data_IF_752292248032
#
_entry.id   IF_752292248032
#
_cell.length_a   1.000
_cell.length_b   1.000
_cell.length_c   1.000
_cell.angle_alpha   90.00
_cell.angle_beta   90.00
_cell.angle_gamma   90.00
#
_symmetry.space_group_name_H-M   'P 1'
#
loop_
_entity.id
_entity.type
_entity.pdbx_description
1 polymer ?
#
# COMPACT_ATOMS: atom_id res chain seq x y z
N UNK A 1 -3.11 -8.66 5.02
CA UNK A 1 -4.58 -9.10 4.35
C UNK A 1 -4.79 -10.56 4.20
N UNK A 2 -5.22 -11.54 3.69
CA UNK A 2 -5.96 -12.62 3.07
C UNK A 2 -6.75 -12.44 1.72
N UNK A 3 -5.96 -13.31 1.25
CA UNK A 3 -7.12 -13.63 -0.09
C UNK A 3 -7.77 -15.40 0.15
N UNK A 4 -8.82 -14.98 -0.25
CA UNK A 4 -9.38 -16.28 -0.49
C UNK A 4 -9.65 -16.87 -1.66
N UNK A 5 -8.75 -17.72 -2.40
CA UNK A 5 -9.82 -18.37 -3.88
C UNK A 5 -10.55 -19.64 -3.61
N UNK A 6 -12.01 -19.20 -4.33
CA UNK A 6 -12.74 -20.20 -4.59
C UNK A 6 -12.85 -20.74 -5.89
N UNK A 7 -12.87 -21.90 -6.16
CA UNK A 7 -13.10 -22.31 -7.71
C UNK A 7 -14.05 -23.22 -7.51
N UNK A 8 -14.89 -23.17 -9.24
CA UNK A 8 -16.33 -23.69 -9.23
C UNK A 8 -16.35 -24.48 -10.01
N UNK A 9 -17.18 -25.47 -10.36
CA UNK A 9 -16.89 -26.14 -11.84
C UNK A 9 -18.87 -25.91 -11.71
N UNK A 10 -19.09 -25.47 -12.38
CA UNK A 10 -20.83 -24.66 -13.04
C UNK A 10 -20.78 -25.48 -14.37
N UNK A 11 -21.28 -26.37 -14.87
CA UNK A 11 -21.80 -26.90 -16.26
C UNK A 11 -22.94 -26.61 -16.73
N UNK A 12 -23.63 -26.07 -15.84
CA UNK A 12 -25.43 -25.79 -15.88
C UNK A 12 -25.78 -24.47 -15.34
N UNK A 13 -26.31 -23.96 -15.80
CA UNK A 13 -27.28 -22.74 -14.56
C UNK A 13 -26.37 -21.59 -14.34
N UNK A 14 -25.62 -21.32 -15.61
CA UNK A 14 -24.11 -19.99 -15.01
C UNK A 14 -24.51 -18.95 -14.74
N UNK A 15 -25.83 -18.39 -15.35
CA UNK A 15 -26.56 -17.34 -15.41
C UNK A 15 -27.13 -16.86 -13.95
N UNK A 16 -27.62 -18.17 -13.23
CA UNK A 16 -28.43 -18.27 -11.80
C UNK A 16 -27.30 -18.23 -11.49
N UNK A 17 -26.26 -18.85 -11.07
CA UNK A 17 -25.06 -18.31 -10.01
C UNK A 17 -24.34 -17.50 -10.21
N UNK A 18 -24.32 -16.46 -11.12
CA UNK A 18 -23.83 -15.47 -11.34
C UNK A 18 -25.12 -14.57 -10.91
N UNK A 19 -25.90 -14.52 -11.13
CA UNK A 19 -27.03 -13.98 -10.13
C UNK A 19 -27.07 -14.04 -9.01
N UNK A 20 -26.73 -15.30 -8.30
CA UNK A 20 -26.98 -15.82 -7.01
C UNK A 20 -25.72 -14.91 -6.27
N UNK A 21 -24.51 -14.81 -7.14
CA UNK A 21 -23.14 -13.90 -6.54
C UNK A 21 -23.54 -12.41 -6.16
N UNK A 22 -24.74 -12.01 -7.46
CA UNK A 22 -24.92 -10.75 -7.56
C UNK A 22 -25.72 -10.09 -6.34
N UNK A 23 -26.46 -10.88 -5.75
CA UNK A 23 -27.34 -10.79 -4.62
C UNK A 23 -26.38 -11.01 -3.28
N UNK A 24 -25.69 -12.08 -3.20
CA UNK A 24 -24.84 -12.32 -2.45
C UNK A 24 -23.76 -11.17 -2.00
N UNK A 25 -23.53 -10.34 -2.80
CA UNK A 25 -22.75 -9.24 -2.91
C UNK A 25 -23.21 -7.97 -2.12
N UNK A 26 -24.26 -7.81 -1.51
CA UNK A 26 -24.86 -7.04 -0.66
C UNK A 26 -24.43 -6.93 0.83
N UNK A 27 -24.32 -8.93 0.90
CA UNK A 27 -23.45 -8.93 2.13
C UNK A 27 -22.34 -9.03 2.28
N UNK A 28 -21.40 -9.05 1.26
CA UNK A 28 -19.76 -8.83 1.45
C UNK A 28 -19.68 -7.70 1.67
N UNK A 29 -20.59 -6.68 0.73
CA UNK A 29 -20.59 -5.27 0.98
C UNK A 29 -20.60 -4.73 2.17
N UNK A 30 -21.85 -5.05 3.19
CA UNK A 30 -22.13 -4.91 4.59
C UNK A 30 -21.53 -4.84 5.28
N UNK A 31 -20.54 -6.60 5.02
CA UNK A 31 -19.64 -6.98 5.94
C UNK A 31 -17.79 -6.39 6.22
N UNK A 32 -17.90 -5.99 7.72
CA UNK A 32 -16.21 -5.17 7.69
C UNK A 32 -14.93 -5.96 7.97
N UNK A 33 -15.29 -6.93 7.72
CA UNK A 33 -14.21 -7.98 7.51
C UNK A 33 -13.84 -8.33 5.93
N UNK A 34 -15.08 -8.07 5.32
CA UNK A 34 -14.55 -8.14 3.59
C UNK A 34 -14.21 -6.98 3.13
N UNK A 35 -12.91 -6.86 1.76
CA UNK A 35 -12.56 -5.39 1.70
C UNK A 35 -12.50 -5.21 0.37
N UNK A 36 -12.58 -6.75 -0.95
CA UNK A 36 -13.12 -6.92 -2.06
C UNK A 36 -13.45 -8.10 -2.94
N UNK A 37 -13.98 -8.20 -3.62
CA UNK A 37 -14.53 -9.58 -4.27
C UNK A 37 -14.45 -9.40 -5.90
N UNK A 38 -14.07 -10.40 -6.23
CA UNK A 38 -14.40 -10.58 -7.77
C UNK A 38 -14.35 -11.88 -7.87
N UNK A 39 -15.38 -11.82 -9.31
CA UNK A 39 -16.33 -13.18 -9.77
C UNK A 39 -15.73 -13.04 -10.78
N UNK A 40 -14.67 -14.40 -11.43
CA UNK A 40 -14.68 -14.64 -13.05
C UNK A 40 -14.64 -15.80 -13.64
N UNK A 41 -15.18 -16.09 -14.59
CA UNK A 41 -15.46 -16.69 -15.91
C UNK A 41 -14.49 -17.06 -16.51
N UNK A 42 -13.93 -18.82 -16.69
CA UNK A 42 -12.97 -18.77 -17.36
C UNK A 42 -13.41 -19.06 -19.27
N UNK A 43 -12.45 -18.43 -19.75
CA UNK A 43 -13.12 -17.97 -21.35
C UNK A 43 -12.22 -19.34 -21.89
N UNK A 44 -11.47 -19.84 -21.43
CA UNK A 44 -11.25 -21.34 -22.09
C UNK A 44 -12.03 -22.52 -21.79
N UNK A 45 -11.93 -22.48 -20.28
CA UNK A 45 -13.36 -23.39 -20.01
C UNK A 45 -14.71 -22.82 -19.59
N UNK A 46 -15.83 -22.52 -19.91
CA UNK A 46 -16.67 -21.80 -19.51
C UNK A 46 -17.27 -22.61 -18.18
N UNK A 47 -17.04 -23.41 -17.97
CA UNK A 47 -17.91 -24.49 -16.70
C UNK A 47 -17.34 -23.54 -15.38
N UNK A 48 -16.05 -22.92 -15.41
CA UNK A 48 -14.99 -22.99 -15.11
C UNK A 48 -15.12 -21.22 -14.33
N UNK A 49 -15.21 -20.84 -12.83
CA UNK A 49 -15.32 -20.00 -11.85
C UNK A 49 -14.55 -19.52 -10.97
N UNK A 50 -13.85 -18.92 -10.99
CA UNK A 50 -12.70 -18.21 -9.76
C UNK A 50 -13.40 -17.27 -9.36
N UNK A 51 -13.86 -17.35 -7.71
CA UNK A 51 -14.50 -16.14 -6.88
C UNK A 51 -13.20 -16.31 -6.23
N UNK A 52 -12.74 -14.40 -5.58
CA UNK A 52 -11.12 -13.79 -5.25
C UNK A 52 -12.38 -13.40 -4.03
N UNK A 53 -11.96 -13.30 -2.87
CA UNK A 53 -12.06 -12.44 -1.82
C UNK A 53 -10.94 -11.94 -1.29
N UNK A 54 -11.10 -10.61 -1.04
CA UNK A 54 -10.33 -10.06 -0.06
C UNK A 54 -10.08 -9.82 1.41
N UNK A 55 -10.03 -10.97 2.32
CA UNK A 55 -10.48 -10.51 3.76
C UNK A 55 -9.32 -9.48 4.65
N UNK A 56 -9.62 -8.61 5.48
CA UNK A 56 -8.79 -8.14 6.62
C UNK A 56 -7.63 -9.25 7.25
N UNK A 57 -7.84 -10.26 7.55
CA UNK A 57 -7.22 -11.02 8.48
C UNK A 57 -8.17 -12.59 7.85
N UNK A 58 -7.42 -13.87 8.14
CA UNK A 58 -7.89 -15.14 8.05
C UNK A 58 -8.94 -14.84 9.25
N UNK A 59 -8.56 -14.28 10.48
CA UNK A 59 -9.88 -14.74 11.77
C UNK A 59 -10.65 -13.58 11.64
N UNK A 60 -10.56 -12.23 10.85
CA UNK A 60 -11.46 -11.68 10.15
C UNK A 60 -12.87 -12.66 9.59
N UNK A 61 -12.17 -13.44 8.72
CA UNK A 61 -13.33 -14.17 8.32
C UNK A 61 -13.61 -15.23 8.38
N UNK A 62 -12.84 -16.49 9.27
CA UNK A 62 -13.41 -17.17 10.04
C UNK A 62 -14.02 -17.39 11.21
N UNK A 63 -13.65 -15.96 11.98
CA UNK A 63 -13.87 -16.16 13.53
C UNK A 63 -14.89 -15.10 13.22
N UNK A 64 -15.31 -14.05 12.19
CA UNK A 64 -16.54 -12.75 12.82
C UNK A 64 -17.03 -13.08 11.91
N UNK A 65 -16.91 -13.07 10.20
CA UNK A 65 -17.60 -13.11 8.93
C UNK A 65 -18.45 -14.89 9.37
N UNK A 66 -17.65 -15.63 8.80
CA UNK A 66 -18.44 -16.92 9.22
C UNK A 66 -19.46 -17.13 10.56
N UNK A 67 -19.90 -16.43 11.31
CA UNK A 67 -20.81 -16.04 12.28
C UNK A 67 -21.54 -15.44 12.66
N UNK A 68 -21.65 -14.40 11.38
CA UNK A 68 -22.20 -13.17 11.62
C UNK A 68 -23.87 -13.30 10.80
N UNK A 69 -24.62 -12.10 10.68
CA UNK A 69 -26.08 -12.12 9.98
C UNK A 69 -25.32 -12.04 8.39
N UNK A 70 -24.43 -11.27 7.85
CA UNK A 70 -24.54 -11.33 6.62
C UNK A 70 -23.35 -12.53 6.22
N UNK A 71 -23.08 -13.07 7.23
CA UNK A 71 -22.65 -14.67 6.48
C UNK A 71 -24.20 -15.41 6.48
N UNK A 72 -25.18 -15.54 6.82
CA UNK A 72 -26.05 -16.42 6.57
C UNK A 72 -27.07 -15.82 5.90
N UNK A 73 -26.93 -14.54 5.65
CA UNK A 73 -27.75 -13.83 4.07
C UNK A 73 -26.80 -14.23 3.30
N UNK A 74 -25.25 -14.16 3.12
CA UNK A 74 -24.63 -14.59 1.79
C UNK A 74 -24.72 -15.78 1.77
N UNK A 75 -24.44 -17.28 2.57
CA UNK A 75 -24.73 -18.42 2.60
C UNK A 75 -26.60 -18.86 1.76
N UNK A 76 -27.35 -18.29 2.18
CA UNK A 76 -28.71 -18.38 1.63
C UNK A 76 -28.65 -18.52 0.02
N UNK A 77 -27.95 -17.88 -0.41
CA UNK A 77 -27.83 -17.83 -2.10
C UNK A 77 -26.58 -18.16 -2.66
N UNK A 78 -25.70 -18.67 -1.92
CA UNK A 78 -24.79 -19.32 -2.45
C UNK A 78 -24.54 -21.43 -2.12
N UNK A 79 -25.41 -21.67 -1.40
CA UNK A 79 -25.57 -22.86 -0.38
C UNK A 79 -25.82 -23.72 -1.65
N UNK A 80 -26.75 -23.91 -3.02
CA UNK A 80 -27.05 -24.21 -3.90
C UNK A 80 -25.98 -24.85 -4.51
N UNK A 81 -24.35 -24.33 -4.82
CA UNK A 81 -23.51 -24.16 -5.71
C UNK A 81 -22.73 -24.65 -4.72
N UNK A 82 -22.46 -25.51 -3.70
CA UNK A 82 -21.64 -25.70 -2.59
C UNK A 82 -21.09 -27.42 -2.93
N UNK A 83 -21.49 -27.88 -3.40
CA UNK A 83 -21.09 -28.94 -4.15
C UNK A 83 -20.50 -29.43 -5.42
N UNK A 84 -20.37 -27.70 -6.17
CA UNK A 84 -19.23 -27.83 -7.09
C UNK A 84 -18.12 -26.96 -6.91
N UNK A 85 -17.79 -27.41 -5.94
CA UNK A 85 -16.65 -25.92 -5.32
C UNK A 85 -15.12 -27.02 -5.83
N UNK A 86 -14.58 -26.93 -6.34
CA UNK A 86 -13.56 -27.73 -6.39
C UNK A 86 -12.15 -27.08 -5.15
N UNK A 87 -11.95 -25.91 -5.12
CA UNK A 87 -10.71 -25.66 -3.83
C UNK A 87 -11.97 -24.15 -3.33
N UNK A 88 -11.28 -23.87 -1.73
CA UNK A 88 -11.63 -23.19 -1.11
C UNK A 88 -10.56 -22.78 -0.03
N UNK A 89 -9.83 -22.18 -0.60
CA UNK A 89 -8.80 -21.80 0.15
C UNK A 89 -8.21 -20.52 0.71
N UNK A 90 -7.27 -19.96 1.80
CA UNK A 90 -6.83 -18.61 1.81
C UNK A 90 -5.14 -18.65 1.58
N UNK A 91 -4.98 -17.35 1.17
CA UNK A 91 -3.22 -17.66 0.48
C UNK A 91 -2.75 -16.07 0.93
N UNK A 92 -1.53 -16.15 1.58
CA UNK A 92 -0.75 -14.03 1.49
C UNK A 92 -0.36 -14.00 0.24
N UNK A 93 -0.69 -12.77 0.53
CA UNK A 93 0.23 -11.84 -0.74
C UNK A 93 1.89 -12.07 -0.80
N UNK A 94 2.22 -12.39 -1.56
CA UNK A 94 3.69 -12.45 -2.04
C UNK A 94 4.25 -10.99 -2.26
N UNK A 95 5.63 -10.35 -2.50
CA UNK A 95 6.27 -9.63 -3.28
C UNK A 95 6.60 -9.76 -4.44
N UNK A 96 5.69 -10.67 -5.31
CA UNK A 96 5.71 -10.87 -6.66
C UNK A 96 4.18 -10.05 -6.82
N UNK A 97 4.44 -8.36 -7.09
CA UNK A 97 3.28 -8.18 -7.59
C UNK A 97 3.49 -7.16 -8.86
N UNK A 98 2.51 -6.83 -9.97
CA UNK A 98 2.66 -5.68 -10.13
C UNK A 98 2.02 -4.23 -9.64
N UNK A 99 1.65 -4.30 -8.34
CA UNK A 99 1.22 -3.29 -7.82
C UNK A 99 2.14 -2.43 -7.37
N UNK A 100 2.55 -1.11 -7.99
CA UNK A 100 3.63 -0.61 -7.25
C UNK A 100 3.46 -0.54 -5.46
N UNK A 101 4.55 -0.16 -4.96
CA UNK A 101 4.65 0.19 -3.42
C UNK A 101 3.80 1.18 -2.85
N UNK A 102 3.26 2.18 -4.07
CA UNK A 102 2.54 3.54 -3.50
C UNK A 102 1.33 2.34 -3.62
N UNK A 103 0.99 1.68 -4.46
CA UNK A 103 -0.54 0.81 -4.57
C UNK A 103 -0.80 0.27 -3.09
N UNK A 104 0.48 -0.40 -2.87
CA UNK A 104 0.41 -1.38 -1.73
C UNK A 104 0.46 -0.54 -0.56
N UNK A 105 0.87 0.34 -0.28
CA UNK A 105 0.69 1.59 0.80
C UNK A 105 -0.86 1.96 0.72
N UNK A 106 -1.63 1.81 -0.15
CA UNK A 106 -3.31 2.75 0.29
C UNK A 106 -3.21 3.86 -0.94
N UNK A 107 -1.96 3.58 -2.04
CA UNK A 107 -2.10 4.56 -3.13
C UNK A 107 -1.38 6.13 -2.70
N UNK A 108 -1.82 7.25 -3.55
CA UNK A 108 -1.47 8.40 -3.58
C UNK A 108 -1.63 9.24 -1.94
N UNK A 109 -2.47 8.65 -1.41
CA UNK A 109 -3.15 9.73 -0.36
C UNK A 109 -2.35 8.64 0.77
N UNK A 110 -1.73 7.52 0.82
CA UNK A 110 -0.86 6.85 1.81
C UNK A 110 0.49 7.94 1.54
N UNK A 111 0.57 8.05 0.38
CA UNK A 111 1.81 8.53 0.65
C UNK A 111 2.08 10.20 0.92
N UNK A 112 1.00 10.74 0.90
CA UNK A 112 1.11 11.73 1.20
C UNK A 112 0.38 12.08 2.86
N UNK A 113 -0.10 10.87 3.81
CA UNK A 113 -0.43 10.93 4.74
C UNK A 113 0.98 10.45 5.54
N UNK A 114 2.06 9.73 4.97
CA UNK A 114 3.10 9.36 5.36
C UNK A 114 3.98 10.48 5.62
N UNK A 115 4.47 11.31 4.48
CA UNK A 115 4.84 12.57 4.60
C UNK A 115 4.93 13.61 5.77
N UNK A 116 3.05 13.52 5.79
CA UNK A 116 2.58 14.60 7.25
C UNK A 116 2.85 14.05 8.78
N UNK A 117 2.63 12.31 8.77
CA UNK A 117 2.79 11.96 9.87
C UNK A 117 4.81 11.54 10.22
N UNK A 118 5.44 11.38 9.31
CA UNK A 118 6.83 11.41 9.34
C UNK A 118 7.28 13.50 9.79
N UNK A 119 6.72 14.05 9.24
CA UNK A 119 7.10 15.55 9.38
C UNK A 119 6.72 15.94 10.68
N UNK A 120 5.82 15.39 10.96
CA UNK A 120 5.01 15.52 12.80
C UNK A 120 5.83 14.99 13.40
N UNK A 121 6.17 14.07 13.52
CA UNK A 121 7.30 13.08 14.32
C UNK A 121 8.56 13.84 14.33
N UNK A 122 9.25 14.03 13.23
CA UNK A 122 10.16 14.97 13.64
C UNK A 122 10.32 16.23 14.11
N UNK A 123 9.43 17.07 13.71
CA UNK A 123 9.45 18.29 14.60
C UNK A 123 9.26 18.11 16.12
N UNK A 124 8.82 16.92 16.42
CA UNK A 124 8.62 16.80 18.01
C UNK A 124 9.74 16.31 18.83
N UNK A 125 10.44 15.88 17.55
CA UNK A 125 11.70 14.66 17.97
C UNK A 125 13.29 15.75 18.26
N UNK A 126 13.37 15.85 19.63
CA UNK A 126 14.66 16.64 19.80
C UNK A 126 15.83 17.15 19.00
N UNK A 127 15.76 15.60 18.42
CA UNK A 127 17.61 15.89 18.07
C UNK A 127 17.11 16.47 16.46
N UNK A 128 15.80 16.29 15.56
CA UNK A 128 15.67 16.57 14.53
C UNK A 128 14.82 17.33 14.36
N UNK A 129 13.90 18.18 15.37
CA UNK A 129 13.04 19.45 15.07
C UNK A 129 13.60 20.34 14.82
N UNK A 130 15.24 21.07 15.01
CA UNK A 130 15.67 22.22 14.91
C UNK A 130 15.82 22.47 13.15
N UNK A 131 16.03 21.13 12.48
CA UNK A 131 15.64 21.07 11.38
C UNK A 131 14.98 21.39 10.62
N UNK A 132 13.56 21.27 11.34
CA UNK A 132 12.24 21.07 11.10
C UNK A 132 11.33 22.54 11.07
N UNK A 133 11.96 23.45 12.26
CA UNK A 133 11.72 24.49 13.00
C UNK A 133 10.72 25.30 11.86
N UNK A 134 11.77 25.14 10.49
CA UNK A 134 11.76 26.59 10.07
C UNK A 134 11.44 26.13 8.58
N UNK A 135 10.87 24.63 8.17
CA UNK A 135 10.29 24.68 6.60
C UNK A 135 9.51 25.37 5.95
N UNK A 136 9.36 25.65 4.96
CA UNK A 136 8.12 26.26 4.13
C UNK A 136 6.93 25.47 4.21
N UNK A 137 6.04 26.05 3.98
CA UNK A 137 3.98 25.42 4.05
C UNK A 137 4.29 24.02 3.16
N UNK A 138 5.18 24.33 2.13
CA UNK A 138 4.94 23.22 0.55
C UNK A 138 6.16 21.94 1.30
N UNK A 139 6.92 21.90 2.23
CA UNK A 139 7.59 20.93 2.50
C UNK A 139 6.64 19.68 2.53
N UNK A 140 5.80 19.41 3.32
CA UNK A 140 4.93 18.04 3.33
C UNK A 140 4.45 17.61 2.29
N UNK A 141 3.67 18.70 1.03
CA UNK A 141 3.17 18.48 0.32
C UNK A 141 4.17 18.07 -1.09
N UNK A 142 5.48 18.43 -0.93
CA UNK A 142 6.11 18.67 -1.79
C UNK A 142 7.24 17.20 -1.41
N UNK A 143 6.67 16.65 -0.14
CA UNK A 143 7.48 15.32 0.29
C UNK A 143 6.50 14.20 0.15
N UNK A 144 5.31 14.64 -0.28
CA UNK A 144 4.16 13.82 -0.11
C UNK A 144 4.38 13.12 -1.95
N UNK A 145 4.73 14.27 -2.61
CA UNK A 145 4.39 14.02 -4.13
C UNK A 145 5.47 13.21 -4.41
N UNK A 146 6.70 13.39 -3.84
CA UNK A 146 8.09 12.86 -3.78
C UNK A 146 8.02 11.40 -3.37
N UNK A 147 7.22 10.44 -2.29
CA UNK A 147 7.20 9.72 -2.15
C UNK A 147 6.36 8.92 -2.68
N UNK A 148 5.38 9.79 -3.39
CA UNK A 148 4.41 8.94 -4.26
C UNK A 148 4.91 8.85 -5.44
N UNK A 149 5.76 8.98 -6.17
CA UNK A 149 6.46 9.00 -7.25
C UNK A 149 7.72 7.79 -7.17
N UNK A 150 8.26 8.33 -6.33
CA UNK A 150 9.58 7.02 -5.80
C UNK A 150 9.00 5.90 -5.89
N UNK A 151 7.82 5.53 -5.02
CA UNK A 151 7.06 4.42 -4.97
C UNK A 151 6.00 3.90 -5.75
N UNK A 152 6.58 4.79 -7.51
CA UNK A 152 5.63 3.93 -8.42
C UNK A 152 4.17 4.29 -8.65
N UNK A 153 3.89 5.18 -7.88
CA UNK A 153 2.86 5.83 -8.35
C UNK A 153 2.76 7.28 -9.27
N UNK A 154 1.51 7.94 -9.42
CA UNK A 154 2.11 8.88 -10.34
C UNK A 154 2.99 10.29 -10.41
N UNK A 155 3.49 10.70 -11.49
CA UNK A 155 4.77 11.56 -11.50
C UNK A 155 4.60 12.97 -11.10
N UNK A 156 3.93 13.34 -9.75
CA UNK A 156 3.34 14.05 -9.22
C UNK A 156 4.28 15.25 -8.80
N UNK A 157 5.98 14.76 -8.52
CA UNK A 157 6.90 15.67 -8.00
C UNK A 157 7.42 16.18 -8.97
N UNK A 158 8.22 15.52 -10.29
CA UNK A 158 9.16 15.78 -11.51
C UNK A 158 8.25 16.26 -12.57
N UNK A 159 6.87 16.51 -12.48
CA UNK A 159 6.02 17.32 -13.38
C UNK A 159 5.81 18.70 -12.58
N UNK A 160 5.53 18.63 -11.32
CA UNK A 160 5.25 20.21 -10.58
C UNK A 160 6.50 20.38 -10.08
N UNK A 161 7.87 20.17 -9.97
CA UNK A 161 8.90 20.84 -9.83
C UNK A 161 10.01 21.10 -10.21
N UNK A 162 10.22 20.18 -11.54
CA UNK A 162 11.19 20.34 -12.37
C UNK A 162 12.20 19.52 -11.83
N UNK A 163 11.58 17.92 -11.77
CA UNK A 163 12.62 16.93 -11.54
C UNK A 163 12.57 17.21 -10.02
N UNK A 164 13.96 16.31 -10.11
CA UNK A 164 15.26 15.84 -8.50
C UNK A 164 15.65 17.64 -8.21
N UNK A 165 15.75 18.56 -9.10
CA UNK A 165 16.51 19.90 -8.63
C UNK A 165 16.05 20.51 -7.34
N UNK A 166 14.91 20.53 -7.01
CA UNK A 166 14.83 21.75 -5.80
C UNK A 166 14.43 20.41 -4.84
N UNK A 167 14.96 19.17 -4.49
CA UNK A 167 15.14 18.00 -3.40
C UNK A 167 16.86 18.06 -3.26
N UNK A 168 17.54 18.20 -3.85
CA UNK A 168 19.07 18.71 -4.15
C UNK A 168 19.13 20.14 -3.76
N UNK A 169 18.55 20.97 -4.16
CA UNK A 169 18.81 22.49 -3.63
C UNK A 169 17.84 22.56 -2.09
N UNK A 170 17.36 21.70 -1.08
CA UNK A 170 17.14 21.85 0.01
C UNK A 170 17.91 21.13 0.73
N UNK A 171 18.47 19.85 0.17
CA UNK A 171 19.57 19.35 1.28
C UNK A 171 21.00 19.75 1.19
N UNK A 172 21.10 20.10 0.10
CA UNK A 172 22.79 21.05 -0.37
C UNK A 172 23.30 22.39 1.18
N UNK A 173 24.38 21.69 1.37
CA UNK A 173 24.99 22.64 2.64
C UNK A 173 24.02 22.11 4.51
N UNK A 174 23.56 21.34 4.23
CA UNK A 174 22.78 20.41 5.98
C UNK A 174 23.81 20.15 6.83
N UNK A 175 24.82 19.42 6.13
CA UNK A 175 25.58 18.87 6.71
C UNK A 175 25.04 17.69 7.74
N UNK A 176 24.19 16.79 6.78
CA UNK A 176 23.09 15.62 7.77
C UNK A 176 24.47 14.81 8.54
N UNK A 177 24.06 14.65 9.69
CA UNK A 177 24.98 14.29 10.67
C UNK A 177 24.47 12.65 10.87
N UNK A 178 25.51 11.45 11.08
CA UNK A 178 24.78 10.28 11.20
C UNK A 178 23.77 9.54 12.24
N UNK A 179 23.92 10.29 13.85
CA UNK A 179 23.10 10.38 14.53
C UNK A 179 21.66 10.89 14.10
N UNK A 180 21.51 12.08 13.01
CA UNK A 180 20.16 12.66 12.62
C UNK A 180 19.67 11.95 11.40
N UNK A 181 20.69 11.24 11.11
CA UNK A 181 20.43 10.05 9.70
C UNK A 181 19.71 9.24 10.51
N UNK A 182 20.47 8.48 11.09
CA UNK A 182 19.74 7.30 11.81
C UNK A 182 18.65 7.40 12.17
N UNK A 183 17.82 8.32 13.24
CA UNK A 183 16.92 9.12 13.47
C UNK A 183 15.93 9.40 12.83
N UNK A 184 16.09 9.79 12.03
CA UNK A 184 15.12 9.95 10.79
C UNK A 184 14.78 8.51 10.41
N UNK A 185 15.43 7.19 10.08
CA UNK A 185 15.03 6.29 9.31
C UNK A 185 14.09 5.64 10.47
N UNK A 186 14.30 5.77 12.07
CA UNK A 186 13.58 4.83 13.08
C UNK A 186 12.25 5.62 12.86
N UNK A 187 12.07 7.16 13.02
CA UNK A 187 10.95 8.10 12.67
C UNK A 187 9.77 7.50 11.41
N UNK A 188 10.83 7.33 10.26
CA UNK A 188 9.87 6.69 9.18
C UNK A 188 9.76 5.67 9.24
N UNK A 189 10.22 4.83 9.53
CA UNK A 189 9.45 3.22 9.63
C UNK A 189 8.41 3.58 10.98
N UNK A 190 8.13 4.51 11.90
CA UNK A 190 7.09 4.82 12.48
C UNK A 190 6.09 5.18 12.05
N UNK A 191 6.25 6.19 11.11
CA UNK A 191 5.55 6.76 10.17
C UNK A 191 4.77 6.28 9.46
N UNK A 192 5.12 5.63 8.50
CA UNK A 192 4.78 4.21 7.36
C UNK A 192 3.84 3.36 8.19
N UNK A 193 4.22 2.96 9.77
CA UNK A 193 3.35 1.86 10.28
C UNK A 193 1.60 2.84 10.63
N UNK A 194 1.88 4.39 11.01
CA UNK A 194 0.73 5.43 11.22
C UNK A 194 -0.04 5.51 10.65
N UNK A 195 0.84 5.99 9.32
CA UNK A 195 -0.13 6.32 8.10
C UNK A 195 -0.61 5.16 7.09
N UNK A 196 -0.61 3.83 7.04
CA UNK A 196 -0.51 3.29 5.81
C UNK A 196 -1.22 1.76 7.29
N UNK A 197 -2.35 1.64 7.75
CA UNK A 197 -2.69 0.59 9.02
C UNK A 197 -3.08 -0.79 8.65
N UNK A 198 -3.37 -0.67 6.83
CA UNK A 198 -3.53 -1.76 6.33
C UNK A 198 -2.64 -2.59 5.19
N UNK A 199 -1.31 -2.12 5.46
CA UNK A 199 0.00 -1.93 4.60
C UNK A 199 0.36 -3.32 5.39
N UNK A 200 0.99 -4.15 4.19
CA UNK A 200 1.66 -5.50 4.63
C UNK A 200 2.38 -5.06 5.30
N UNK A 201 3.63 -6.42 5.93
CA UNK A 201 4.76 -6.22 6.49
C UNK A 201 5.71 -5.73 5.58
N UNK A 202 6.35 -6.76 4.18
CA UNK A 202 6.60 -6.71 3.31
C UNK A 202 6.71 -5.22 2.44
N UNK A 203 5.41 -4.64 2.20
CA UNK A 203 5.25 -3.11 1.74
C UNK A 203 6.21 -2.27 3.42
N UNK A 204 6.10 -2.26 4.74
CA UNK A 204 6.48 -1.04 5.48
C UNK A 204 8.19 -1.71 5.19
N UNK A 205 8.54 -3.48 5.14
CA UNK A 205 9.74 -3.43 5.12
C UNK A 205 10.79 -2.37 3.82
N UNK A 206 9.95 -2.54 2.89
CA UNK A 206 10.60 -1.94 1.78
C UNK A 206 10.38 -0.37 1.74
N UNK A 207 9.64 0.09 2.37
CA UNK A 207 9.69 1.95 2.56
C UNK A 207 10.89 1.99 3.88
N UNK A 208 11.12 1.19 5.27
CA UNK A 208 12.03 1.10 5.76
C UNK A 208 13.73 1.27 5.24
N UNK A 209 13.63 0.16 3.59
CA UNK A 209 14.85 -0.03 3.02
C UNK A 209 15.36 1.15 2.37
N UNK A 210 14.32 1.64 1.35
CA UNK A 210 14.06 2.86 0.64
C UNK A 210 14.77 4.74 2.09
N UNK A 211 14.34 4.57 2.91
CA UNK A 211 14.20 5.36 3.80
C UNK A 211 15.92 5.55 4.12
N UNK A 212 16.35 3.99 4.32
CA UNK A 212 17.88 3.66 4.67
C UNK A 212 18.69 4.28 3.75
N UNK A 213 18.36 3.73 2.51
CA UNK A 213 19.19 4.09 1.45
C UNK A 213 19.32 5.39 0.59
N UNK A 214 17.77 6.04 1.04
CA UNK A 214 17.69 7.34 0.74
C UNK A 214 18.53 8.48 1.04
N UNK A 215 18.73 8.58 2.52
CA UNK A 215 19.14 8.92 3.80
C UNK A 215 20.71 9.27 3.63
N UNK A 216 21.30 7.93 3.23
CA UNK A 216 22.32 7.99 2.89
C UNK A 216 23.15 8.76 1.37
N UNK A 217 21.93 8.89 0.90
CA UNK A 217 22.18 10.04 -0.35
C UNK A 217 22.24 11.28 0.17
N UNK A 218 20.76 11.09 0.74
CA UNK A 218 21.13 12.45 1.53
C UNK A 218 22.06 13.23 2.35
N UNK A 219 22.86 12.53 3.16
CA UNK A 219 23.84 12.78 4.09
C UNK A 219 25.12 13.38 2.55
N UNK A 220 25.76 12.69 1.69
CA UNK A 220 26.43 12.78 0.62
C UNK A 220 25.46 14.06 -0.17
N UNK A 221 24.68 14.37 -0.48
CA UNK A 221 24.04 15.56 -0.91
C UNK A 221 23.96 16.95 -0.12
N UNK A 222 24.42 16.21 0.97
CA UNK A 222 24.39 17.56 2.66
C UNK A 222 25.53 18.07 2.47
N UNK A 223 27.09 17.72 1.98
CA UNK A 223 28.03 18.52 2.01
C UNK A 223 28.13 19.79 1.58
N UNK A 224 29.09 20.47 2.42
CA UNK A 224 29.16 21.61 1.54
C UNK A 224 29.22 21.88 0.32
N UNK A 225 30.48 21.23 -0.53
CA UNK A 225 31.29 21.03 -1.73
C UNK A 225 31.05 19.90 -2.75
N UNK A 226 29.66 19.43 -2.25
CA UNK A 226 29.05 18.36 -2.87
C UNK A 226 28.12 18.94 -4.48
N UNK A 227 28.22 18.66 -5.49
CA UNK A 227 27.48 18.68 -6.25
C UNK A 227 26.50 18.18 -6.54
N UNK A 228 25.34 18.09 -6.62
CA UNK A 228 24.44 16.85 -6.96
C UNK A 228 23.95 16.82 -8.27
N UNK A 229 23.81 15.85 -8.81
CA UNK A 229 23.50 15.70 -10.07
C UNK A 229 22.27 15.53 -10.76
N UNK A 230 21.79 16.50 -11.52
CA UNK A 230 20.19 16.79 -11.88
C UNK A 230 19.60 15.48 -12.79
N UNK A 231 21.03 15.00 -13.59
CA UNK A 231 20.14 14.05 -14.12
C UNK A 231 19.83 13.04 -13.67
N UNK A 232 20.09 12.40 -12.60
CA UNK A 232 19.58 11.06 -11.76
C UNK A 232 18.16 10.75 -12.02
N UNK A 233 17.40 12.62 -11.96
CA UNK A 233 16.15 11.95 -11.63
C UNK A 233 15.54 11.74 -10.57
N UNK A 234 14.18 11.57 -10.24
CA UNK A 234 13.47 11.26 -8.99
C UNK A 234 13.26 9.41 -9.24
N UNK A 235 14.34 9.02 -7.97
CA UNK A 235 14.60 7.63 -8.16
C UNK A 235 13.23 6.45 -7.72
N UNK A 236 13.40 5.56 -8.56
CA UNK A 236 11.82 4.37 -8.46
C UNK A 236 12.17 3.41 -7.50
N UNK A 237 11.77 2.84 -6.42
CA UNK A 237 11.65 2.09 -5.85
C UNK A 237 10.70 1.21 -5.38
N UNK A 238 10.70 -0.37 -5.66
CA UNK A 238 9.79 -1.50 -5.10
C UNK A 238 9.89 -2.21 -4.03
N UNK A 239 9.49 -3.44 -3.99
CA UNK A 239 9.70 -4.63 -2.80
C UNK A 239 11.23 -5.16 -3.13
#
# INVERSE_FOLDING_TARGET
>A
MIVEYIRYRIAEEAAGFEDAYRRASEALRAAPACRAWELRRCVEEPERYVLRIEWRSLDAHLQSFRHSAEFAAFFQHVRPYMDRIEEMLHYESTDVSSASLCQALGGVGACFRLARELHTLAKRDPLLAPRFASVAPTHVPHLGMWLCEVFGGPKLYSETLDDIGPMLARHAGLCITEPERTRFVELAADAARLACPDAGEVALAAVSRYFDWGTRVAVENSKPDHVGDPSAGVPSWGF
#
